data_IF_431770481674
#
_entry.id   IF_431770481674
#
_cell.length_a   1.000
_cell.length_b   1.000
_cell.length_c   1.000
_cell.angle_alpha   90.00
_cell.angle_beta   90.00
_cell.angle_gamma   90.00
#
_symmetry.space_group_name_H-M   'P 1'
#
loop_
_entity.id
_entity.type
_entity.pdbx_description
1 polymer ?
#
# COMPACT_ATOMS: atom_id res chain seq x y z
N UNK A 1 -19.67 -19.72 5.50
CA UNK A 1 -18.88 -19.65 4.26
C UNK A 1 -17.83 -18.43 4.80
N UNK A 2 -15.91 -19.12 4.45
CA UNK A 2 -14.71 -18.37 4.89
C UNK A 2 -15.41 -17.31 3.83
N UNK A 3 -15.32 -15.85 4.45
CA UNK A 3 -15.52 -14.69 3.56
C UNK A 3 -13.94 -14.30 2.57
N UNK A 4 -13.85 -14.03 1.46
CA UNK A 4 -12.73 -13.44 0.67
C UNK A 4 -12.12 -12.35 0.93
N UNK A 5 -10.55 -12.09 0.67
CA UNK A 5 -10.35 -10.96 1.29
C UNK A 5 -10.68 -9.93 0.10
N UNK A 6 -10.42 -9.15 -0.15
CA UNK A 6 -10.98 -7.91 -1.41
C UNK A 6 -9.65 -7.04 -1.16
N UNK A 7 -9.02 -6.97 -3.10
CA UNK A 7 -7.96 -6.61 -3.47
C UNK A 7 -8.70 -5.02 -4.03
N UNK A 8 -8.38 -3.98 -4.01
CA UNK A 8 -8.75 -2.86 -4.97
C UNK A 8 -7.49 -2.54 -5.52
N UNK A 9 -7.69 -3.11 -7.14
CA UNK A 9 -6.29 -2.43 -7.80
C UNK A 9 -6.72 -0.83 -8.56
N UNK A 10 -6.14 0.19 -9.36
CA UNK A 10 -5.87 1.01 -9.35
C UNK A 10 -5.29 1.26 -10.56
N UNK A 11 -5.27 0.20 -11.47
CA UNK A 11 -4.42 0.20 -13.04
C UNK A 11 -3.88 -0.96 -13.15
N UNK A 12 -3.45 -1.45 -14.80
CA UNK A 12 -3.47 -2.80 -14.89
C UNK A 12 -2.32 -3.06 -14.28
N UNK A 13 -1.64 -2.21 -14.74
CA UNK A 13 0.44 -2.38 -14.30
C UNK A 13 0.11 -2.31 -12.36
N UNK A 14 -0.48 -2.33 -11.19
CA UNK A 14 -0.28 -2.19 -10.69
C UNK A 14 -1.19 -3.67 -9.42
N UNK A 15 -0.85 -4.85 -10.25
CA UNK A 15 -0.83 -6.27 -9.72
C UNK A 15 -1.05 -6.31 -8.11
N UNK A 16 -1.68 -7.58 -7.65
CA UNK A 16 -1.09 -7.38 -6.24
C UNK A 16 0.90 -7.76 -6.15
N UNK A 17 0.78 -8.28 -6.58
CA UNK A 17 2.48 -8.95 -6.81
C UNK A 17 2.65 -9.62 -5.76
N UNK A 18 3.63 -9.61 -5.21
CA UNK A 18 4.25 -9.96 -3.51
C UNK A 18 2.79 -10.26 -2.32
N UNK A 19 1.96 -9.75 -2.53
CA UNK A 19 0.88 -9.67 -1.72
C UNK A 19 0.00 -10.85 -2.16
N UNK A 20 -0.40 -10.83 -3.57
CA UNK A 20 -0.98 -12.00 -4.04
C UNK A 20 0.33 -13.69 -3.92
N UNK A 21 1.05 -13.30 -4.10
CA UNK A 21 1.88 -14.72 -3.74
C UNK A 21 1.59 -15.36 -2.33
N UNK A 22 1.98 -14.06 -1.20
CA UNK A 22 1.51 -14.46 0.07
C UNK A 22 0.01 -14.68 0.28
N UNK A 23 -1.01 -14.23 -0.24
CA UNK A 23 -2.31 -14.85 -0.23
C UNK A 23 -2.75 -16.15 -0.72
N UNK A 24 -1.84 -16.57 -2.01
CA UNK A 24 -1.63 -18.03 -2.28
C UNK A 24 -1.04 -18.64 -1.54
N UNK A 25 -0.14 -18.33 -1.14
CA UNK A 25 0.98 -19.30 0.40
C UNK A 25 -0.23 -19.87 1.59
N UNK A 26 -0.97 -18.65 1.75
CA UNK A 26 -1.89 -18.62 2.91
C UNK A 26 -2.88 -19.35 2.59
N UNK A 27 -3.32 -19.93 1.59
CA UNK A 27 -4.65 -20.33 0.92
C UNK A 27 -5.67 -19.58 1.11
N UNK A 28 -5.93 -18.19 1.19
CA UNK A 28 -6.57 -16.81 1.67
C UNK A 28 -7.02 -16.71 0.24
N UNK A 29 -8.66 -16.87 -0.25
CA UNK A 29 -9.40 -16.43 -1.59
C UNK A 29 -9.74 -15.35 -1.37
N UNK A 30 -9.30 -14.57 -2.53
CA UNK A 30 -9.28 -13.02 -2.58
C UNK A 30 -10.09 -13.19 -4.07
N UNK A 31 -11.06 -11.84 -4.29
CA UNK A 31 -11.14 -11.15 -5.45
C UNK A 31 -10.35 -9.92 -5.96
N UNK A 32 -10.14 -9.33 -6.84
CA UNK A 32 -9.76 -7.90 -7.90
C UNK A 32 -10.87 -7.50 -7.94
N UNK A 33 -11.21 -5.95 -7.57
CA UNK A 33 -11.77 -5.05 -7.88
C UNK A 33 -11.16 -3.99 -8.53
N UNK A 34 -10.99 -4.03 -9.99
CA UNK A 34 -10.73 -2.80 -11.16
C UNK A 34 -11.52 -1.39 -10.54
N UNK A 35 -10.99 -0.70 -9.68
CA UNK A 35 -11.77 0.43 -9.19
C UNK A 35 -11.83 1.23 -10.58
N UNK A 36 -11.19 1.46 -11.55
CA UNK A 36 -11.61 2.58 -12.82
C UNK A 36 -12.45 2.07 -13.69
N UNK A 37 -12.54 0.28 -13.31
CA UNK A 37 -13.85 0.12 -14.21
C UNK A 37 -15.13 -0.77 -13.77
N UNK A 38 -15.41 -0.51 -11.99
CA UNK A 38 -16.14 -0.72 -10.90
C UNK A 38 -17.26 -0.09 -10.83
N UNK A 39 -18.38 0.00 -11.21
CA UNK A 39 -19.90 0.96 -11.28
C UNK A 39 -20.49 0.78 -9.66
N UNK A 40 -19.77 0.10 -8.66
CA UNK A 40 -19.65 -0.27 -7.61
C UNK A 40 -18.74 -0.75 -6.92
N UNK A 41 -18.23 -0.42 -5.73
CA UNK A 41 -17.18 -1.72 -4.94
C UNK A 41 -18.25 -2.36 -4.08
N UNK A 42 -17.68 -3.83 -3.91
CA UNK A 42 -18.53 -4.66 -2.51
C UNK A 42 -18.76 -4.19 -1.83
N UNK A 43 -19.71 -4.79 -1.04
CA UNK A 43 -20.31 -4.32 0.39
C UNK A 43 -18.28 -5.10 1.63
N UNK A 44 -17.73 -3.89 2.07
CA UNK A 44 -16.99 -4.29 2.97
C UNK A 44 -17.05 -5.16 3.93
N UNK A 45 -18.13 -5.33 4.70
CA UNK A 45 -18.56 -6.42 5.54
C UNK A 45 -18.49 -7.99 4.77
N UNK A 46 -18.84 -7.86 3.81
CA UNK A 46 -18.80 -9.38 3.02
C UNK A 46 -16.97 -9.37 2.73
N UNK A 47 -15.96 -8.94 3.28
CA UNK A 47 -15.13 -9.67 3.36
C UNK A 47 -14.14 -9.85 4.39
N UNK A 48 -13.06 -10.72 4.41
CA UNK A 48 -12.04 -11.07 6.11
C UNK A 48 -11.07 -9.53 6.01
N UNK A 49 -10.90 -9.30 4.70
CA UNK A 49 -9.92 -7.94 4.77
C UNK A 49 -10.00 -6.99 3.37
N UNK A 50 -9.69 -5.75 3.57
CA UNK A 50 -9.51 -4.90 2.05
C UNK A 50 -7.83 -4.74 1.89
N UNK A 51 -7.66 -5.22 0.67
CA UNK A 51 -6.06 -4.58 0.32
C UNK A 51 -6.09 -3.45 -0.57
N UNK A 52 -5.87 -1.82 -0.65
CA UNK A 52 -5.81 -1.25 -1.32
C UNK A 52 -4.66 -0.84 -1.74
N UNK A 53 -4.38 -1.04 -2.66
CA UNK A 53 -2.96 -1.08 -3.33
C UNK A 53 -2.88 0.84 -3.62
N UNK A 54 -1.51 0.66 -4.44
CA UNK A 54 -0.68 2.14 -5.31
C UNK A 54 -1.38 2.32 -6.54
N UNK A 55 -1.94 3.53 -6.63
CA UNK A 55 -2.28 4.42 -7.78
C UNK A 55 -1.18 5.56 -8.34
N UNK A 56 -0.97 5.78 -9.33
CA UNK A 56 -0.68 7.09 -9.56
C UNK A 56 -1.02 8.35 -9.60
N UNK A 57 -2.37 8.45 -9.11
CA UNK A 57 -3.66 9.63 -8.49
C UNK A 57 -3.21 9.84 -7.10
N UNK A 58 -3.41 11.23 -6.77
CA UNK A 58 -3.99 11.62 -5.54
C UNK A 58 -5.01 11.04 -4.66
N UNK A 59 -4.82 10.82 -3.86
CA UNK A 59 -6.13 10.89 -2.73
C UNK A 59 -7.10 12.24 -2.47
N UNK A 60 -6.56 13.34 -3.49
CA UNK A 60 -7.15 14.63 -3.49
C UNK A 60 -7.51 14.93 -4.71
N UNK A 61 -7.33 14.15 -5.75
CA UNK A 61 -7.55 14.44 -6.90
C UNK A 61 -9.20 13.91 -7.15
N UNK A 62 -10.01 15.37 -7.70
CA UNK A 62 -11.52 14.76 -7.51
C UNK A 62 -12.02 14.20 -9.09
N UNK A 63 -11.31 13.69 -9.91
CA UNK A 63 -11.55 13.17 -11.01
C UNK A 63 -10.05 12.05 -11.02
N UNK A 64 -9.86 10.63 -11.24
CA UNK A 64 -11.23 10.20 -11.62
C UNK A 64 -12.36 9.81 -10.46
N UNK A 65 -13.80 10.06 -10.26
CA UNK A 65 -14.88 9.73 -9.19
C UNK A 65 -14.87 8.43 -8.48
N UNK A 66 -14.03 7.69 -8.94
CA UNK A 66 -13.25 6.11 -8.20
C UNK A 66 -12.92 6.65 -7.06
N UNK A 67 -11.78 7.47 -6.58
CA UNK A 67 -11.22 7.77 -5.33
C UNK A 67 -11.95 8.14 -4.26
N UNK A 68 -12.87 9.05 -4.63
CA UNK A 68 -14.36 9.30 -3.65
C UNK A 68 -14.91 8.46 -2.90
N UNK A 69 -15.39 7.58 -3.73
CA UNK A 69 -16.13 6.20 -3.87
C UNK A 69 -15.10 5.01 -3.24
N UNK A 70 -13.80 4.93 -3.13
CA UNK A 70 -13.15 4.43 -2.46
C UNK A 70 -12.82 4.68 -0.91
N UNK A 71 -12.94 5.96 -1.06
CA UNK A 71 -12.43 6.77 0.37
C UNK A 71 -13.56 6.63 1.71
N UNK A 72 -14.89 6.65 0.86
CA UNK A 72 -16.04 6.39 1.43
C UNK A 72 -15.93 4.62 1.87
N UNK A 73 -15.74 3.48 0.87
CA UNK A 73 -15.57 2.44 1.10
C UNK A 73 -14.64 1.94 2.09
N UNK A 74 -13.55 2.78 2.14
CA UNK A 74 -13.00 2.24 3.46
C UNK A 74 -12.92 2.83 4.63
N UNK A 75 -13.65 4.02 4.42
CA UNK A 75 -13.99 4.49 5.74
C UNK A 75 -15.53 3.49 6.34
N UNK A 76 -16.38 3.30 5.46
CA UNK A 76 -17.03 1.61 5.89
C UNK A 76 -16.55 0.78 6.64
N UNK A 77 -15.19 0.13 6.22
CA UNK A 77 -14.36 -0.50 6.11
C UNK A 77 -13.88 -0.68 7.49
N UNK A 78 -13.16 0.61 7.74
CA UNK A 78 -13.47 1.13 9.19
C UNK A 78 -13.95 0.80 10.51
N UNK A 79 -15.45 1.45 10.01
CA UNK A 79 -16.43 1.66 10.58
C UNK A 79 -17.07 0.00 10.83
N UNK A 80 -17.38 -1.06 10.34
CA UNK A 80 -17.32 -2.01 10.46
C UNK A 80 -16.39 -3.31 11.00
N UNK A 81 -14.98 -2.88 11.28
CA UNK A 81 -14.25 -3.19 11.78
C UNK A 81 -13.22 -4.29 10.74
N UNK A 82 -13.56 -4.21 9.68
CA UNK A 82 -12.62 -5.09 8.88
C UNK A 82 -11.46 -4.72 8.66
N UNK A 83 -10.35 -5.40 8.56
CA UNK A 83 -9.32 -5.08 8.45
C UNK A 83 -8.53 -4.66 7.11
N UNK A 84 -8.12 -3.21 7.01
CA UNK A 84 -7.69 -2.46 5.70
C UNK A 84 -5.87 -2.62 5.60
N UNK A 85 -5.24 -2.84 4.76
CA UNK A 85 -3.87 -2.94 4.14
C UNK A 85 -3.83 -2.25 3.26
N UNK A 86 -3.50 -0.75 3.16
CA UNK A 86 -2.76 0.21 2.67
C UNK A 86 -1.63 0.37 1.94
N UNK A 87 -1.61 0.65 0.62
CA UNK A 87 -0.04 0.78 0.24
C UNK A 87 -0.09 1.45 -0.45
N UNK A 88 1.12 2.44 -0.34
CA UNK A 88 1.49 3.71 -1.05
C UNK A 88 -0.02 4.60 -1.37
N UNK A 89 -0.82 4.70 -2.22
CA UNK A 89 -1.47 5.37 -2.10
C UNK A 89 -3.20 4.73 -1.41
N UNK A 90 -3.35 3.56 -1.24
CA UNK A 90 -4.01 2.99 -0.25
C UNK A 90 -4.03 3.11 1.14
N UNK A 91 -2.25 3.62 1.54
CA UNK A 91 -1.78 3.35 2.84
C UNK A 91 -2.51 5.67 2.83
N UNK A 92 -1.88 6.04 2.16
CA UNK A 92 -2.26 7.80 2.13
C UNK A 92 -4.07 7.76 2.27
N UNK A 93 -4.75 6.57 1.65
CA UNK A 93 -6.34 6.66 1.41
C UNK A 93 -6.58 6.28 3.32
N UNK A 94 -6.37 5.19 3.50
CA UNK A 94 -6.44 4.60 4.92
C UNK A 94 -6.03 6.16 6.01
N UNK A 95 -5.12 6.83 5.75
CA UNK A 95 -4.70 8.10 6.40
C UNK A 95 -6.05 8.77 6.69
N UNK A 96 -6.06 9.32 5.21
CA UNK A 96 -7.15 10.38 5.19
C UNK A 96 -8.55 10.33 5.34
N UNK A 97 -9.08 8.67 5.49
CA UNK A 97 -9.92 8.54 6.49
C UNK A 97 -10.19 8.45 7.87
N UNK A 98 -9.38 7.99 8.53
CA UNK A 98 -8.82 8.35 10.17
C UNK A 98 -8.48 9.56 9.89
N UNK A 99 -8.66 10.81 9.54
CA UNK A 99 -8.42 12.06 9.93
C UNK A 99 -6.78 12.73 9.38
N UNK A 100 -5.77 11.97 9.25
CA UNK A 100 -4.53 12.20 8.86
C UNK A 100 -4.58 12.99 7.53
N UNK A 101 -4.43 12.47 6.22
CA UNK A 101 -4.44 12.94 5.04
C UNK A 101 -2.97 12.84 4.42
N UNK A 102 -2.31 13.55 3.64
CA UNK A 102 -1.36 13.71 2.78
C UNK A 102 -0.47 15.06 2.62
N UNK A 103 1.05 14.91 2.60
CA UNK A 103 1.48 16.42 2.19
C UNK A 103 2.17 16.05 1.14
N UNK A 104 2.29 16.91 -0.08
CA UNK A 104 3.26 17.12 -1.41
C UNK A 104 4.41 17.10 -0.89
N UNK A 105 5.21 17.04 -1.70
CA UNK A 105 6.97 16.24 -1.92
C UNK A 105 7.58 17.48 -2.62
N UNK A 106 8.33 18.20 -2.19
CA UNK A 106 8.79 18.55 -3.31
C UNK A 106 9.50 18.52 -4.44
N UNK A 107 10.17 17.13 -4.26
CA UNK A 107 10.82 16.04 -5.17
C UNK A 107 10.06 14.61 -4.98
N UNK A 108 9.59 14.08 -5.91
CA UNK A 108 9.49 12.69 -5.45
C UNK A 108 10.31 11.92 -5.43
N UNK A 109 10.19 10.66 -4.30
CA UNK A 109 10.98 9.70 -3.25
C UNK A 109 10.62 8.18 -4.47
N UNK A 110 12.15 8.14 -5.22
CA UNK A 110 12.06 6.90 -5.91
C UNK A 110 13.11 5.83 -5.59
N UNK A 111 13.26 4.41 -5.50
CA UNK A 111 14.03 3.83 -5.52
C UNK A 111 14.03 2.90 -3.97
N UNK A 112 14.77 1.52 -4.45
CA UNK A 112 15.09 0.88 -3.38
C UNK A 112 15.29 1.41 -1.69
N UNK A 113 14.40 2.08 -1.19
CA UNK A 113 15.32 2.46 -0.26
C UNK A 113 14.99 2.58 1.34
N UNK A 114 15.92 2.92 2.51
CA UNK A 114 15.58 2.15 3.79
C UNK A 114 15.41 3.04 4.68
N UNK A 115 14.14 2.17 5.81
CA UNK A 115 13.24 3.17 6.71
C UNK A 115 13.46 2.93 7.83
N UNK A 116 13.75 3.84 9.43
CA UNK A 116 13.86 3.65 10.41
C UNK A 116 12.45 2.91 11.03
N UNK A 117 12.84 1.43 11.15
CA UNK A 117 11.47 0.98 12.06
C UNK A 117 11.65 1.54 13.88
N UNK A 118 10.34 1.71 13.71
CA UNK A 118 9.90 1.67 15.30
C UNK A 118 9.20 0.49 16.07
N UNK A 119 8.96 -0.98 15.13
CA UNK A 119 8.14 -1.63 15.22
C UNK A 119 9.37 -2.96 14.98
N UNK A 120 9.73 -3.98 16.15
CA UNK A 120 10.23 -5.22 15.67
C UNK A 120 10.15 -5.64 14.63
N UNK A 121 9.07 -6.11 14.23
CA UNK A 121 8.62 -6.44 13.09
C UNK A 121 8.20 -6.42 11.72
N UNK A 122 8.80 -4.99 11.70
CA UNK A 122 8.89 -4.70 10.86
C UNK A 122 10.43 -4.21 10.15
N UNK A 123 11.25 -4.71 8.88
CA UNK A 123 12.07 -4.91 8.95
C UNK A 123 12.52 -3.12 8.03
N UNK A 124 13.29 -3.04 8.23
CA UNK A 124 14.14 -1.31 7.51
C UNK A 124 14.32 -1.98 6.53
N UNK A 125 13.78 -2.68 5.48
CA UNK A 125 14.12 -2.84 4.22
C UNK A 125 15.62 -3.07 3.61
N UNK A 126 15.81 -3.11 2.07
CA UNK A 126 15.09 -1.85 1.61
C UNK A 126 14.15 -2.30 0.73
N UNK A 127 12.55 -0.66 1.08
CA UNK A 127 11.33 -1.09 0.13
C UNK A 127 11.58 -0.54 -0.59
N UNK A 128 10.52 -0.45 -1.56
CA UNK A 128 10.70 0.26 -3.11
C UNK A 128 9.67 1.82 -2.30
N UNK A 129 9.85 2.70 -2.83
CA UNK A 129 9.44 3.76 -2.76
C UNK A 129 9.28 4.45 -3.72
N UNK A 130 7.92 4.76 -4.78
CA UNK A 130 7.68 5.57 -5.58
C UNK A 130 6.42 6.55 -6.05
N UNK A 131 6.39 7.72 -5.21
CA UNK A 131 5.87 8.99 -4.58
C UNK A 131 6.34 10.00 -4.84
N UNK A 132 5.20 11.08 -4.55
CA UNK A 132 5.39 12.27 -4.54
C UNK A 132 4.57 13.07 -3.82
N UNK A 133 3.82 12.38 -2.94
CA UNK A 133 3.28 12.47 -1.28
C UNK A 133 3.45 11.62 -0.55
N UNK A 134 3.56 12.04 0.46
CA UNK A 134 3.89 11.28 2.11
C UNK A 134 2.59 11.34 2.80
N UNK A 135 2.32 10.37 3.39
CA UNK A 135 0.98 10.51 4.29
C UNK A 135 0.89 10.96 5.98
N UNK A 136 0.79 11.34 5.91
CA UNK A 136 0.24 12.05 7.43
C UNK A 136 -0.23 10.68 8.64
N UNK A 137 0.31 10.61 10.06
CA UNK A 137 0.09 9.57 11.03
C UNK A 137 -1.27 10.37 11.55
N UNK A 138 -2.47 9.51 11.31
CA UNK A 138 -3.60 9.88 12.08
C UNK A 138 -3.31 9.94 13.64
N UNK A 139 -4.21 10.62 14.27
CA UNK A 139 -4.28 11.24 15.53
C UNK A 139 -4.82 9.39 16.20
N UNK A 140 -4.11 9.15 17.34
CA UNK A 140 -4.26 7.91 17.69
C UNK A 140 -3.69 6.62 17.59
N UNK A 141 -3.35 6.75 15.42
CA UNK A 141 -2.50 5.83 15.57
C UNK A 141 -1.06 5.64 15.64
N UNK A 142 -0.35 4.62 15.84
CA UNK A 142 1.13 4.08 16.39
C UNK A 142 1.74 4.20 14.66
N UNK A 143 3.04 5.19 14.76
CA UNK A 143 3.78 5.40 13.75
C UNK A 143 4.64 4.05 13.65
N UNK A 144 5.35 3.61 12.68
CA UNK A 144 5.94 1.82 13.10
C UNK A 144 7.40 2.38 12.07
N UNK A 145 7.46 3.46 11.04
CA UNK A 145 8.65 3.67 10.47
C UNK A 145 8.29 5.05 10.06
N UNK A 146 9.38 5.70 9.92
CA UNK A 146 9.93 6.57 8.92
C UNK A 146 11.47 6.96 7.88
N UNK A 147 11.43 7.68 7.30
CA UNK A 147 12.83 8.10 6.79
C UNK A 147 12.88 9.44 6.67
N UNK A 148 14.01 10.22 6.00
CA UNK A 148 13.78 11.86 6.34
C UNK A 148 13.03 12.72 5.13
N UNK A 149 12.32 11.66 4.45
CA UNK A 149 10.98 12.44 3.56
C UNK A 149 10.00 12.55 4.48
N UNK A 150 9.61 11.28 5.66
CA UNK A 150 8.30 11.67 6.33
C UNK A 150 7.84 10.31 6.96
N UNK A 151 6.67 10.07 7.49
CA UNK A 151 6.62 8.85 8.02
C UNK A 151 5.97 7.75 6.73
N UNK A 152 6.73 6.59 6.50
CA UNK A 152 6.58 5.31 5.97
C UNK A 152 5.80 4.10 6.62
N UNK A 153 5.08 3.84 7.41
CA UNK A 153 4.19 2.78 7.99
C UNK A 153 3.81 3.57 9.38
N UNK A 154 2.20 3.12 9.43
CA UNK A 154 1.33 3.83 10.75
C UNK A 154 0.63 1.83 11.07
N UNK A 155 0.52 1.85 12.06
CA UNK A 155 -0.86 0.84 12.02
C UNK A 155 -1.89 1.38 13.34
N UNK A 156 -3.55 1.76 13.16
CA UNK A 156 -4.48 1.75 13.98
C UNK A 156 -5.40 0.77 14.15
N UNK A 157 -5.33 0.10 15.20
CA UNK A 157 -6.18 -1.01 15.46
C UNK A 157 -5.74 -2.87 14.08
N UNK A 158 -6.63 -3.41 13.48
CA UNK A 158 -6.53 -4.15 12.84
C UNK A 158 -5.99 -3.62 11.11
N UNK A 159 -6.16 -2.31 11.46
CA UNK A 159 -5.28 -1.61 10.14
C UNK A 159 -3.79 -1.22 9.85
N UNK A 160 -3.23 -1.62 8.62
CA UNK A 160 -1.73 -1.25 8.25
C UNK A 160 -1.79 -0.41 7.31
N UNK A 161 -1.27 0.72 7.29
CA UNK A 161 -0.89 1.86 5.96
C UNK A 161 0.63 1.43 5.93
N UNK A 162 1.28 1.90 4.73
CA UNK A 162 2.49 2.09 4.44
C UNK A 162 2.68 3.07 3.51
N UNK A 163 3.69 3.51 3.30
CA UNK A 163 4.01 4.63 2.04
C UNK A 163 4.93 4.01 0.95
N UNK A 164 5.62 2.89 1.35
CA UNK A 164 6.15 2.51 0.61
C UNK A 164 5.52 1.09 -0.06
N UNK A 165 5.84 0.07 -1.34
CA UNK A 165 5.65 -0.62 -1.69
C UNK A 165 5.90 -2.44 -1.37
N UNK A 166 5.07 -2.66 -0.38
CA UNK A 166 5.85 -4.21 -0.01
C UNK A 166 5.71 -5.18 -1.07
N UNK A 167 4.48 -4.89 -2.28
CA UNK A 167 3.94 -5.58 -2.76
C UNK A 167 5.00 -5.58 -4.35
N UNK A 168 5.47 -5.17 -4.67
CA UNK A 168 6.74 -4.54 -5.60
C UNK A 168 7.60 -5.86 -6.34
N UNK A 169 7.07 -6.30 -7.21
CA UNK A 169 8.50 -7.15 -8.01
C UNK A 169 9.41 -5.92 -8.66
N UNK A 170 10.12 -7.05 -9.20
CA UNK A 170 11.04 -6.32 -10.27
C UNK A 170 10.74 -5.65 -11.79
N UNK A 171 9.78 -7.18 -11.72
CA UNK A 171 9.19 -6.54 -13.24
C UNK A 171 8.06 -5.43 -13.27
N UNK A 172 6.78 -5.46 -12.13
CA UNK A 172 6.23 -4.06 -12.33
C UNK A 172 7.06 -2.87 -12.05
N UNK A 173 8.44 -2.70 -11.34
CA UNK A 173 8.68 -1.44 -11.32
C UNK A 173 9.38 -1.28 -12.38
N UNK A 174 9.84 -1.85 -13.53
CA UNK A 174 10.44 -2.01 -14.56
C UNK A 174 9.46 -1.46 -15.57
N UNK A 175 8.15 -1.78 -15.68
CA UNK A 175 6.98 -1.38 -15.81
C UNK A 175 6.71 -0.42 -15.68
N UNK A 176 6.48 0.17 -14.16
CA UNK A 176 6.42 1.51 -13.78
C UNK A 176 7.36 2.68 -14.57
N UNK A 177 8.46 2.43 -14.32
CA UNK A 177 9.36 3.07 -14.92
C UNK A 177 9.70 3.08 -16.29
N UNK A 178 8.40 2.65 -16.93
CA UNK A 178 9.26 2.84 -18.65
C UNK A 178 7.26 3.60 -19.37
N UNK A 179 6.46 4.21 -18.35
CA UNK A 179 5.71 4.82 -18.50
C UNK A 179 5.60 6.11 -17.83
N UNK A 180 6.36 6.47 -16.64
CA UNK A 180 6.47 7.66 -15.85
C UNK A 180 7.42 8.50 -15.92
N UNK A 181 7.14 9.98 -15.88
CA UNK A 181 7.87 10.76 -16.07
C UNK A 181 8.67 11.63 -14.17
N UNK A 182 8.12 10.54 -12.80
CA UNK A 182 8.22 11.22 -12.19
C UNK A 182 10.41 10.44 -11.71
N UNK A 183 10.76 9.48 -12.64
CA UNK A 183 11.21 9.43 -12.33
C UNK A 183 12.61 10.57 -13.12
N UNK A 184 12.47 11.56 -13.53
CA UNK A 184 13.24 12.33 -14.12
C UNK A 184 13.16 13.17 -13.30
N UNK A 185 12.43 13.73 -12.41
CA UNK A 185 11.81 14.24 -11.48
C UNK A 185 12.85 14.05 -10.18
N UNK A 186 12.68 12.58 -9.84
CA UNK A 186 13.61 12.29 -8.71
C UNK A 186 14.67 11.98 -8.84
N UNK A 187 15.20 12.35 -9.96
CA UNK A 187 16.52 12.48 -10.62
C UNK A 187 17.17 11.00 -11.01
N UNK A 188 16.10 10.00 -10.70
CA UNK A 188 16.64 8.75 -11.45
C UNK A 188 16.64 8.02 -12.64
N UNK A 189 17.10 7.55 -12.99
CA UNK A 189 17.34 6.54 -14.24
C UNK A 189 16.92 5.25 -14.05
N UNK A 190 15.66 5.23 -14.92
CA UNK A 190 15.28 3.28 -15.29
C UNK A 190 16.29 2.84 -14.95
N UNK A 191 17.49 2.50 -15.81
CA UNK A 191 18.80 1.28 -15.44
C UNK A 191 19.11 1.90 -13.85
N UNK A 192 18.95 3.23 -13.38
CA UNK A 192 19.51 2.53 -11.63
C UNK A 192 18.49 1.95 -11.15
N UNK A 193 17.14 2.50 -11.22
CA UNK A 193 15.78 1.38 -10.44
C UNK A 193 16.05 0.13 -10.82
N UNK A 194 16.24 -0.27 -11.89
CA UNK A 194 16.83 -1.74 -12.31
C UNK A 194 17.95 -2.29 -11.54
N UNK A 195 18.63 -1.67 -11.51
CA UNK A 195 19.81 -2.01 -10.89
C UNK A 195 20.03 -2.40 -9.31
N UNK A 196 19.17 -1.11 -8.69
CA UNK A 196 18.30 -1.64 -7.66
C UNK A 196 17.53 -2.43 -7.20
N UNK A 197 16.84 -2.86 -8.17
CA UNK A 197 15.47 -3.94 -8.13
C UNK A 197 16.11 -5.16 -7.88
N UNK A 198 17.40 -5.39 -9.53
CA UNK A 198 18.10 -6.64 -9.34
C UNK A 198 18.57 -7.00 -7.97
N UNK A 199 18.89 -5.99 -7.33
CA UNK A 199 19.99 -6.19 -5.85
C UNK A 199 19.25 -6.65 -4.70
N UNK A 200 17.79 -5.67 -4.40
CA UNK A 200 17.04 -5.53 -3.62
C UNK A 200 15.70 -6.83 -3.30
N UNK A 201 15.38 -6.65 -5.02
CA UNK A 201 14.04 -7.06 -4.52
C UNK A 201 13.66 -8.38 -4.08
N UNK A 202 14.57 -9.25 -4.00
CA UNK A 202 14.31 -10.58 -3.86
C UNK A 202 14.31 -10.23 -2.31
N UNK A 203 15.31 -10.09 -1.50
CA UNK A 203 14.87 -9.90 0.22
C UNK A 203 13.86 -8.74 0.33
N UNK A 204 13.43 -8.12 -0.34
CA UNK A 204 12.28 -6.99 -0.17
C UNK A 204 11.35 -8.34 -0.31
N UNK A 205 10.96 -8.83 -1.53
CA UNK A 205 10.02 -9.69 -1.42
C UNK A 205 9.60 -10.71 0.18
N UNK A 206 10.91 -11.25 0.35
CA UNK A 206 11.07 -11.95 1.82
C UNK A 206 10.25 -11.35 2.77
N UNK A 207 11.21 -10.14 3.28
CA UNK A 207 10.82 -9.06 4.45
C UNK A 207 9.13 -8.60 4.08
N UNK A 208 8.64 -8.29 3.07
CA UNK A 208 7.39 -8.46 1.78
C UNK A 208 6.21 -9.49 2.64
N UNK A 209 6.62 -10.87 2.93
CA UNK A 209 5.62 -11.96 3.32
C UNK A 209 5.79 -11.98 4.66
N UNK A 210 6.95 -11.57 5.79
CA UNK A 210 7.00 -11.83 7.07
C UNK A 210 6.36 -10.21 7.29
N UNK A 211 6.05 -9.30 6.75
CA UNK A 211 5.34 -7.78 7.15
C UNK A 211 3.87 -8.35 7.00
N UNK A 212 3.20 -9.08 6.05
CA UNK A 212 2.06 -9.56 5.91
C UNK A 212 1.20 -10.31 6.46
N UNK A 213 2.32 -10.96 7.29
CA UNK A 213 2.19 -12.15 8.15
C UNK A 213 1.73 -11.62 9.75
N UNK A 214 2.40 -10.68 9.93
CA UNK A 214 2.71 -9.76 11.07
C UNK A 214 1.40 -8.66 11.17
N UNK A 215 0.98 -8.29 9.49
CA UNK A 215 -0.31 -7.61 9.76
C UNK A 215 -1.34 -8.28 10.12
N UNK A 216 -1.53 -9.60 9.43
CA UNK A 216 -2.02 -10.97 9.43
C UNK A 216 -3.00 -10.94 10.61
N UNK A 217 -1.24 -11.30 11.41
CA UNK A 217 -1.54 -12.38 12.48
C UNK A 217 -2.31 -10.96 13.61
N UNK A 218 -2.37 -10.18 13.55
CA UNK A 218 -2.90 -8.81 14.28
C UNK A 218 -4.15 -8.36 13.77
N UNK A 219 -4.65 -8.42 12.55
CA UNK A 219 -5.70 -8.09 12.16
C UNK A 219 -6.77 -9.24 12.51
N UNK A 220 -6.12 -10.60 12.74
CA UNK A 220 -7.17 -11.94 13.60
C UNK A 220 -7.74 -11.34 14.74
N UNK A 221 -6.88 -10.91 15.65
CA UNK A 221 -6.86 -11.10 16.98
C UNK A 221 -7.89 -9.32 17.08
N UNK A 222 -8.22 -8.56 16.24
CA UNK A 222 -9.31 -7.74 16.55
C UNK A 222 -10.51 -8.16 16.20
N UNK A 223 -10.64 -9.73 15.28
CA UNK A 223 -12.10 -10.16 14.34
C UNK A 223 -12.60 -11.24 15.94
N UNK A 224 -11.92 -10.87 16.91
CA UNK A 224 -12.81 -11.73 17.84
C UNK A 224 -13.47 -10.45 18.79
#
# INVERSE_FOLDING_TARGET
MIKPGLVLQHGPAGPPGVLGEWLAREGIAYEIVPVWDAATLPDPAGHRFIASLGSQHSVRDRDPGWIDAELQHLHRAVQADVPVLGLCFGGQALSTVLGGGVDALDRPEVGWLRVRSEADWLEPGPWLHYHNEVLRVPAGAQSLAHNDVGPAAFTFGPHLGTQFHPEATAAMVDEWASRDDELDKAGVTRAELARQGARCASAAGQAALRLFDAWWTTAQRGMK
#
